data_IF_188186408380
#
_entry.id   IF_188186408380
#
_cell.length_a   1.000
_cell.length_b   1.000
_cell.length_c   1.000
_cell.angle_alpha   90.00
_cell.angle_beta   90.00
_cell.angle_gamma   90.00
#
_symmetry.space_group_name_H-M   'P 1'
#
loop_
_entity.id
_entity.type
_entity.pdbx_description
1 polymer ?
#
# COMPACT_ATOMS: atom_id res chain seq x y z
N UNK A 1 0.44 -1.03 14.76
CA UNK A 1 0.90 0.34 14.40
C UNK A 1 0.50 1.50 14.64
N UNK A 2 -0.95 1.58 14.96
CA UNK A 2 -1.59 2.73 15.46
C UNK A 2 -0.87 3.18 16.62
N UNK A 3 -0.81 2.39 17.06
CA UNK A 3 -0.26 2.51 18.54
C UNK A 3 1.78 2.91 18.59
N UNK A 4 2.19 3.22 17.48
CA UNK A 4 3.43 2.94 17.57
C UNK A 4 4.51 1.91 17.73
N UNK A 5 3.37 0.84 18.49
CA UNK A 5 4.43 -0.19 18.86
C UNK A 5 4.37 -1.21 17.72
N UNK A 6 5.65 -1.26 16.96
CA UNK A 6 5.93 -1.85 15.72
C UNK A 6 7.01 -3.05 16.17
N UNK A 7 8.00 -2.78 16.86
CA UNK A 7 8.70 -4.52 17.01
C UNK A 7 7.74 -5.75 17.29
N UNK A 8 6.66 -6.11 17.56
CA UNK A 8 5.76 -7.43 17.87
C UNK A 8 5.71 -7.95 16.47
N UNK A 9 5.29 -6.86 15.39
CA UNK A 9 4.82 -7.26 14.08
C UNK A 9 6.03 -7.80 13.40
N UNK A 10 7.46 -6.89 13.77
CA UNK A 10 8.72 -7.25 13.02
C UNK A 10 9.23 -8.61 13.86
N UNK A 11 8.61 -9.01 14.68
CA UNK A 11 9.38 -10.37 15.53
C UNK A 11 8.86 -11.71 15.06
N UNK A 12 7.24 -11.49 14.87
CA UNK A 12 6.29 -12.20 14.29
C UNK A 12 6.42 -12.53 13.16
N UNK A 13 6.92 -11.62 12.31
CA UNK A 13 6.81 -11.63 10.55
C UNK A 13 8.63 -12.22 10.05
N UNK A 14 9.32 -11.94 11.05
CA UNK A 14 10.73 -12.75 11.27
C UNK A 14 10.48 -14.64 11.08
N UNK A 15 9.70 -14.59 12.52
CA UNK A 15 9.59 -15.85 12.84
C UNK A 15 8.83 -16.65 11.77
N UNK A 16 7.45 -15.90 10.96
CA UNK A 16 7.16 -16.59 9.87
C UNK A 16 7.63 -16.75 9.09
N UNK A 17 8.94 -16.06 8.11
CA UNK A 17 9.68 -16.46 7.40
C UNK A 17 10.78 -17.29 7.75
N UNK A 18 11.52 -17.28 8.63
CA UNK A 18 11.96 -18.40 9.36
C UNK A 18 11.74 -19.93 9.02
N UNK A 19 10.14 -20.03 9.27
CA UNK A 19 9.24 -21.17 9.14
C UNK A 19 8.58 -21.27 7.66
N UNK A 20 8.51 -20.14 7.18
CA UNK A 20 8.06 -20.48 5.75
C UNK A 20 9.09 -21.45 5.11
N UNK A 21 10.36 -21.41 5.20
CA UNK A 21 11.84 -22.37 4.38
C UNK A 21 11.46 -23.33 4.73
N UNK A 22 11.70 -24.37 6.01
CA UNK A 22 11.28 -25.57 6.37
C UNK A 22 9.72 -26.01 6.38
N UNK A 23 9.04 -25.22 5.86
CA UNK A 23 7.73 -25.51 5.96
C UNK A 23 7.63 -25.63 4.42
N UNK A 24 7.95 -25.25 3.58
CA UNK A 24 7.83 -25.46 1.82
C UNK A 24 9.04 -26.51 1.67
N UNK A 25 10.12 -26.68 2.15
CA UNK A 25 10.75 -27.42 1.70
C UNK A 25 10.14 -29.27 2.28
N UNK A 26 9.33 -29.27 3.82
CA UNK A 26 8.07 -30.44 3.74
C UNK A 26 7.42 -30.46 2.70
N UNK A 27 6.36 -30.17 2.57
CA UNK A 27 5.11 -29.70 1.67
C UNK A 27 5.81 -30.20 0.32
N UNK A 28 6.78 -29.44 -0.26
CA UNK A 28 7.26 -29.47 -1.55
C UNK A 28 8.42 -30.68 -1.80
N UNK A 29 9.41 -30.70 -1.05
CA UNK A 29 10.00 -32.20 -1.15
C UNK A 29 10.06 -33.36 -0.68
N UNK A 30 9.14 -33.16 0.14
CA UNK A 30 9.10 -34.46 1.41
C UNK A 30 7.25 -34.68 1.19
N UNK A 31 6.41 -33.76 1.23
CA UNK A 31 5.03 -34.52 0.47
C UNK A 31 5.01 -34.67 -0.60
N UNK A 32 6.07 -34.18 -1.47
CA UNK A 32 5.94 -34.47 -3.00
C UNK A 32 4.38 -33.49 -3.50
N UNK A 33 3.93 -32.53 -2.73
CA UNK A 33 2.86 -31.46 -3.67
C UNK A 33 2.90 -30.78 -4.51
N UNK A 34 4.22 -30.87 -4.97
CA UNK A 34 4.69 -29.61 -6.13
C UNK A 34 4.10 -28.49 -6.06
N UNK A 35 3.30 -27.82 -6.81
CA UNK A 35 2.63 -26.26 -7.12
C UNK A 35 1.82 -26.21 -6.02
N UNK A 36 1.07 -27.55 -5.54
CA UNK A 36 0.00 -27.15 -4.29
C UNK A 36 0.72 -27.22 -3.03
N UNK A 37 2.01 -27.68 -2.76
CA UNK A 37 2.90 -27.75 -1.49
C UNK A 37 3.27 -26.02 -1.70
N UNK A 38 3.65 -25.48 -2.75
CA UNK A 38 4.26 -23.91 -2.68
C UNK A 38 2.61 -23.26 -1.82
N UNK A 39 1.73 -23.41 -2.92
CA UNK A 39 0.85 -22.77 -2.26
C UNK A 39 0.41 -22.85 -0.80
N UNK A 40 0.26 -24.17 -0.58
CA UNK A 40 0.40 -24.62 0.87
C UNK A 40 0.91 -23.83 1.85
N UNK A 41 2.29 -23.63 1.72
CA UNK A 41 3.59 -23.33 2.29
C UNK A 41 2.99 -21.44 2.51
N UNK A 42 2.82 -20.52 1.87
CA UNK A 42 2.35 -19.61 1.42
C UNK A 42 1.20 -19.35 2.83
N UNK A 43 0.20 -20.31 2.65
CA UNK A 43 -1.12 -19.85 3.54
C UNK A 43 -0.47 -20.36 4.80
N UNK A 44 0.10 -21.35 5.15
CA UNK A 44 0.91 -21.44 6.46
C UNK A 44 1.42 -20.41 7.13
N UNK A 45 2.51 -19.69 5.81
CA UNK A 45 3.26 -18.59 6.47
C UNK A 45 2.34 -17.34 6.71
N UNK A 46 1.62 -17.49 6.14
CA UNK A 46 0.15 -15.86 6.77
C UNK A 46 -0.38 -16.67 8.15
N UNK A 47 -0.40 -17.63 8.55
CA UNK A 47 -1.16 -18.21 9.17
C UNK A 47 -0.39 -18.36 11.03
N UNK A 48 0.61 -18.90 10.28
CA UNK A 48 1.91 -18.42 11.72
C UNK A 48 1.86 -16.84 12.23
N UNK A 49 2.19 -16.04 11.22
CA UNK A 49 1.57 -14.94 11.46
C UNK A 49 0.92 -14.04 12.05
N UNK A 50 -0.06 -14.27 11.38
CA UNK A 50 -1.74 -13.99 12.57
C UNK A 50 -1.72 -14.87 13.45
N UNK A 51 -1.53 -16.23 14.10
CA UNK A 51 -1.38 -17.15 15.33
C UNK A 51 -0.27 -16.75 15.85
N UNK A 52 0.99 -15.90 15.75
CA UNK A 52 2.23 -15.40 16.40
C UNK A 52 1.74 -13.82 17.10
N UNK A 53 1.21 -13.26 16.02
CA UNK A 53 0.84 -12.07 16.51
C UNK A 53 -0.26 -11.73 17.73
N UNK A 54 -1.33 -12.21 17.37
CA UNK A 54 -2.72 -12.60 18.46
C UNK A 54 -2.07 -13.37 19.69
N UNK A 55 -0.82 -14.50 19.94
CA UNK A 55 -0.73 -14.95 20.76
C UNK A 55 0.32 -14.23 21.34
N UNK A 56 1.20 -12.99 20.74
CA UNK A 56 1.88 -12.00 20.89
C UNK A 56 1.11 -11.04 22.17
N UNK A 57 -0.24 -10.66 21.36
CA UNK A 57 -1.12 -9.25 22.11
C UNK A 57 -1.54 -9.96 23.32
N UNK A 58 -2.01 -11.79 23.19
CA UNK A 58 -2.64 -11.92 24.63
C UNK A 58 -1.95 -12.23 26.01
N UNK A 59 -0.46 -12.85 25.63
CA UNK A 59 0.69 -12.80 26.16
C UNK A 59 1.37 -11.25 26.98
N UNK A 60 1.59 -10.07 26.15
CA UNK A 60 2.14 -9.11 26.64
C UNK A 60 0.71 -8.16 27.21
N UNK A 61 -0.33 -8.36 27.11
CA UNK A 61 -1.51 -7.75 27.78
C UNK A 61 -1.83 -6.44 27.28
N UNK A 62 -1.49 -6.31 26.31
CA UNK A 62 -1.11 -5.02 25.76
C UNK A 62 -2.86 -4.20 25.57
N UNK A 63 -3.92 -5.24 24.97
CA UNK A 63 -4.97 -5.06 24.47
C UNK A 63 -6.01 -4.44 25.81
N UNK A 64 -5.71 -4.41 27.02
CA UNK A 64 -5.98 -4.50 28.01
C UNK A 64 -6.40 -2.99 28.21
N UNK A 65 -5.33 -2.06 27.82
CA UNK A 65 -5.19 -0.23 28.20
C UNK A 65 -6.14 0.21 26.31
N UNK A 66 -7.10 -0.64 25.57
CA UNK A 66 -6.96 -0.35 23.95
C UNK A 66 -8.75 -0.58 23.84
N UNK A 67 -8.36 -2.27 24.24
CA UNK A 67 -9.98 -2.79 23.84
C UNK A 67 -11.27 -2.72 24.59
N UNK A 68 -11.92 -1.60 24.47
CA UNK A 68 -13.65 -2.37 24.64
C UNK A 68 -13.93 -3.38 25.43
N UNK A 69 -14.75 -3.90 26.30
CA UNK A 69 -15.35 -5.27 26.35
C UNK A 69 -15.69 -5.46 25.04
N UNK A 70 -15.55 -7.34 24.13
CA UNK A 70 -15.92 -7.47 23.60
C UNK A 70 -17.48 -7.54 23.57
N UNK A 71 -18.65 -6.47 22.75
CA UNK A 71 -20.24 -6.46 22.81
C UNK A 71 -20.65 -7.00 21.16
N UNK A 72 -21.52 -7.83 21.31
CA UNK A 72 -22.27 -8.18 19.95
C UNK A 72 -22.41 -6.69 19.18
N UNK A 73 -22.68 -5.69 19.36
CA UNK A 73 -23.17 -4.43 19.45
C UNK A 73 -22.32 -3.53 18.54
N UNK A 74 -20.68 -3.47 19.96
CA UNK A 74 -19.81 -2.84 19.25
C UNK A 74 -18.92 -3.52 17.86
N UNK A 75 -19.00 -4.97 17.54
CA UNK A 75 -18.40 -5.50 16.74
C UNK A 75 -18.54 -5.29 15.28
N UNK A 76 -20.17 -4.99 15.74
CA UNK A 76 -21.31 -4.65 13.87
C UNK A 76 -21.41 -2.54 13.71
N UNK A 77 -21.04 -2.17 14.94
CA UNK A 77 -20.82 -0.35 15.03
C UNK A 77 -19.53 -0.48 14.07
N UNK A 78 -19.62 1.36 13.90
CA UNK A 78 -18.89 1.72 12.74
C UNK A 78 -18.29 0.70 11.33
N UNK A 79 -19.00 0.10 11.27
CA UNK A 79 -18.82 -0.77 9.69
C UNK A 79 -18.95 0.20 8.36
N UNK A 80 -19.98 1.05 8.35
CA UNK A 80 -19.84 2.23 7.25
C UNK A 80 -18.46 3.24 7.30
N UNK A 81 -18.05 3.84 8.58
CA UNK A 81 -17.09 4.82 8.38
C UNK A 81 -15.62 3.63 7.93
N UNK A 82 -15.40 2.56 8.06
CA UNK A 82 -14.42 1.53 8.08
C UNK A 82 -14.29 1.45 6.65
N UNK A 83 -15.44 1.12 6.27
CA UNK A 83 -15.71 0.29 4.23
C UNK A 83 -15.58 1.86 3.69
N UNK A 84 -15.95 2.69 4.25
CA UNK A 84 -15.91 4.51 3.71
C UNK A 84 -14.57 4.75 3.32
N UNK A 85 -13.57 4.11 3.80
CA UNK A 85 -12.23 4.72 4.29
C UNK A 85 -11.51 3.27 3.35
N UNK A 86 -11.23 2.21 4.10
CA UNK A 86 -10.80 0.95 3.69
C UNK A 86 -11.03 0.99 2.07
N UNK A 87 -12.38 0.53 1.22
CA UNK A 87 -12.78 0.74 -0.13
C UNK A 87 -12.28 1.25 -0.97
N UNK A 88 -11.67 2.62 -0.50
CA UNK A 88 -11.15 3.63 -1.63
C UNK A 88 -9.75 3.34 -1.46
N UNK A 89 -9.35 3.10 -0.22
CA UNK A 89 -7.73 2.69 -0.03
C UNK A 89 -7.02 1.88 -0.76
N UNK A 90 -8.14 0.07 -0.71
CA UNK A 90 -8.08 -1.06 -1.39
C UNK A 90 -8.05 -0.57 -3.08
N UNK A 91 -8.84 -0.26 -3.55
CA UNK A 91 -9.40 0.47 -4.70
C UNK A 91 -7.81 0.73 -5.50
N UNK A 92 -7.50 2.25 -4.78
CA UNK A 92 -6.24 3.06 -5.12
C UNK A 92 -4.78 2.08 -5.31
N UNK A 93 -4.89 1.20 -4.18
CA UNK A 93 -3.17 0.13 -4.84
C UNK A 93 -4.04 -0.81 -5.32
N UNK A 94 -5.49 -1.36 -5.93
CA UNK A 94 -5.60 -2.26 -7.06
C UNK A 94 -5.69 -1.52 -8.27
N UNK A 95 -5.70 -0.40 -8.38
CA UNK A 95 -5.27 0.60 -9.56
C UNK A 95 -3.93 0.43 -10.03
N UNK A 96 -2.97 0.17 -9.03
CA UNK A 96 -1.82 0.73 -8.89
C UNK A 96 -0.80 -1.12 -9.50
N UNK A 97 -1.65 -1.81 -9.19
CA UNK A 97 -1.47 -3.36 -9.49
C UNK A 97 -1.68 -3.92 -10.80
N UNK A 98 -3.50 -3.63 -10.76
CA UNK A 98 -3.97 -3.94 -11.89
C UNK A 98 -3.71 -3.33 -13.45
N UNK A 99 -3.01 -1.76 -13.39
CA UNK A 99 -2.10 -1.68 -14.62
C UNK A 99 -0.98 -2.21 -14.40
N UNK A 100 -0.05 -2.61 -14.28
CA UNK A 100 0.80 -3.50 -14.39
C UNK A 100 0.51 -4.86 -15.21
N UNK A 101 -0.23 -5.21 -14.67
CA UNK A 101 -1.12 -6.75 -15.30
C UNK A 101 -2.00 -6.49 -16.45
N UNK A 102 -2.39 -5.13 -16.78
CA UNK A 102 -2.78 -4.81 -18.28
C UNK A 102 -1.87 -4.76 -19.13
N UNK A 103 -0.53 -3.63 -18.44
CA UNK A 103 0.66 -3.45 -19.37
C UNK A 103 1.40 -5.31 -19.73
N UNK A 104 1.32 -5.93 -18.58
CA UNK A 104 1.80 -7.11 -19.55
C UNK A 104 0.39 -8.02 -20.23
N UNK A 105 -0.49 -8.05 -20.49
CA UNK A 105 -1.32 -8.18 -21.32
C UNK A 105 -1.07 -7.45 -22.85
N UNK A 106 -1.03 -6.33 -22.75
CA UNK A 106 -0.03 -5.60 -23.78
C UNK A 106 0.99 -6.31 -24.89
N UNK A 107 2.00 -6.28 -23.62
CA UNK A 107 3.53 -6.72 -24.15
C UNK A 107 3.24 -8.08 -24.99
N UNK A 108 2.27 -8.90 -24.47
CA UNK A 108 1.72 -9.91 -24.92
C UNK A 108 0.89 -9.54 -26.57
N UNK A 109 0.80 -8.39 -27.13
CA UNK A 109 0.09 -7.59 -28.47
C UNK A 109 1.24 -7.34 -29.15
N UNK A 110 2.55 -7.12 -28.27
CA UNK A 110 3.73 -6.22 -29.36
C UNK A 110 4.41 -7.35 -30.52
N UNK A 111 5.49 -6.80 -30.96
CA UNK A 111 5.92 -7.91 -32.03
C UNK A 111 6.60 -8.89 -32.01
N UNK A 112 7.29 -8.76 -30.48
CA UNK A 112 8.12 -10.02 -30.00
C UNK A 112 7.40 -10.04 -28.34
N UNK A 113 6.45 -10.89 -28.51
CA UNK A 113 5.24 -11.16 -26.95
C UNK A 113 6.00 -11.95 -25.87
N UNK A 114 6.77 -13.14 -26.35
CA UNK A 114 7.69 -13.93 -25.63
C UNK A 114 8.94 -13.21 -24.69
N UNK A 115 9.67 -12.33 -25.55
CA UNK A 115 10.57 -11.87 -24.78
C UNK A 115 10.25 -10.64 -23.83
N UNK A 116 9.23 -9.40 -24.31
CA UNK A 116 8.35 -8.75 -23.96
C UNK A 116 7.70 -8.87 -22.91
N UNK A 117 7.11 -10.02 -22.38
CA UNK A 117 6.46 -10.82 -21.71
C UNK A 117 6.96 -11.16 -20.68
N UNK A 118 8.12 -11.27 -20.96
CA UNK A 118 9.50 -12.38 -19.70
C UNK A 118 9.79 -10.99 -19.10
N UNK A 119 10.83 -10.24 -19.83
CA UNK A 119 11.02 -8.93 -19.53
C UNK A 119 9.91 -8.52 -18.34
N UNK A 120 8.85 -8.05 -18.88
CA UNK A 120 7.95 -7.64 -17.98
C UNK A 120 7.91 -8.01 -16.50
N UNK A 121 7.66 -9.77 -16.77
CA UNK A 121 7.68 -10.32 -15.38
C UNK A 121 9.30 -10.00 -14.41
N UNK A 122 10.12 -10.09 -14.85
CA UNK A 122 11.48 -9.52 -14.57
C UNK A 122 11.67 -7.94 -14.09
N UNK A 123 10.85 -7.69 -14.51
CA UNK A 123 10.66 -5.62 -14.07
C UNK A 123 9.74 -5.58 -13.29
N UNK A 124 8.44 -6.11 -13.36
CA UNK A 124 7.58 -6.20 -11.92
C UNK A 124 8.17 -6.90 -10.54
N UNK A 125 9.11 -7.72 -10.14
CA UNK A 125 9.70 -8.26 -9.23
C UNK A 125 10.78 -7.78 -9.05
N UNK A 126 11.43 -6.63 -9.80
CA UNK A 126 12.06 -5.51 -9.51
C UNK A 126 11.45 -4.53 -9.25
N UNK A 127 10.92 -3.78 -9.41
CA UNK A 127 9.95 -2.58 -9.08
C UNK A 127 9.38 -3.26 -7.58
N UNK A 128 8.75 -4.34 -7.43
CA UNK A 128 7.93 -4.79 -6.24
C UNK A 128 9.00 -4.66 -4.77
N UNK A 129 10.23 -5.27 -5.30
CA UNK A 129 11.32 -5.15 -4.49
C UNK A 129 11.72 -3.75 -3.74
N UNK A 130 11.87 -2.81 -4.85
CA UNK A 130 11.96 -1.50 -4.80
C UNK A 130 10.89 -1.17 -4.18
N UNK A 131 9.42 -1.21 -4.51
CA UNK A 131 8.36 -0.48 -3.64
C UNK A 131 7.80 -0.73 -2.01
N UNK A 132 9.01 -1.82 -1.43
CA UNK A 132 8.75 -2.17 -0.16
C UNK A 132 9.19 -1.20 0.49
N UNK A 133 9.95 -0.05 0.14
CA UNK A 133 10.48 0.71 1.06
C UNK A 133 9.35 2.03 1.14
N UNK A 134 9.34 2.87 -0.12
CA UNK A 134 8.45 3.69 -0.09
C UNK A 134 7.18 3.18 0.51
N UNK A 135 6.43 2.29 0.40
CA UNK A 135 5.65 0.98 1.21
C UNK A 135 5.26 1.32 2.70
N UNK A 136 6.50 0.70 2.84
CA UNK A 136 6.71 1.02 4.22
C UNK A 136 6.69 2.54 5.28
N UNK A 137 7.13 3.82 4.45
CA UNK A 137 7.46 4.93 4.56
C UNK A 137 5.86 5.40 4.62
N UNK A 138 4.96 5.04 3.36
CA UNK A 138 3.67 5.72 3.59
C UNK A 138 3.05 5.05 4.57
N UNK A 139 3.41 4.03 5.02
CA UNK A 139 2.54 3.56 6.49
C UNK A 139 2.59 3.81 7.28
N UNK A 140 4.38 4.55 8.28
CA UNK A 140 5.00 5.28 8.97
C UNK A 140 3.92 6.52 8.82
N UNK A 141 4.17 7.07 7.85
CA UNK A 141 3.51 8.57 7.67
C UNK A 141 2.46 8.84 7.88
N UNK A 142 1.58 7.93 7.50
CA UNK A 142 0.06 7.69 7.71
C UNK A 142 0.06 7.62 9.29
N UNK A 143 0.47 6.54 9.68
CA UNK A 143 0.21 6.73 11.36
C UNK A 143 0.95 8.09 12.23
N UNK A 144 1.77 8.63 11.45
CA UNK A 144 2.03 9.52 12.10
C UNK A 144 1.31 10.50 12.00
N UNK A 145 0.81 11.06 10.82
CA UNK A 145 -0.08 12.13 10.89
C UNK A 145 -0.97 11.82 11.28
N UNK A 146 -1.94 10.93 11.13
CA UNK A 146 -3.30 10.05 11.82
C UNK A 146 -3.35 10.45 13.59
N UNK A 147 -1.86 9.90 14.02
CA UNK A 147 -1.59 10.07 15.46
C UNK A 147 -2.05 11.97 15.94
N UNK A 148 -0.73 12.40 14.91
CA UNK A 148 -0.89 14.61 15.10
C UNK A 148 -1.95 15.16 15.29
N UNK A 149 -2.73 14.24 14.13
CA UNK A 149 -3.75 14.61 13.71
C UNK A 149 -5.02 14.41 14.85
N UNK A 150 -4.98 13.60 15.27
CA UNK A 150 -5.85 12.62 16.44
C UNK A 150 -5.23 13.35 18.18
N UNK A 151 -4.38 14.07 18.09
CA UNK A 151 -3.70 14.84 18.83
C UNK A 151 -4.08 16.25 18.83
N UNK A 152 -5.03 16.56 17.87
CA UNK A 152 -5.06 18.53 17.53
C UNK A 152 -4.28 19.17 17.47
N UNK A 153 -3.13 18.76 16.61
CA UNK A 153 -1.58 19.12 16.34
C UNK A 153 -1.15 19.64 14.88
N UNK A 154 -2.18 20.36 14.55
CA UNK A 154 -2.28 20.41 12.77
C UNK A 154 -0.53 20.50 12.32
N UNK A 155 0.38 21.19 13.03
CA UNK A 155 1.57 22.04 12.87
C UNK A 155 2.75 20.75 13.08
N UNK A 156 2.37 19.42 13.92
CA UNK A 156 3.12 18.40 14.00
C UNK A 156 2.79 17.54 12.67
N UNK A 157 1.21 17.49 12.09
CA UNK A 157 1.14 16.77 11.43
C UNK A 157 1.61 17.14 10.32
N UNK A 158 1.49 18.48 9.73
CA UNK A 158 2.12 19.05 8.24
C UNK A 158 3.27 18.65 8.44
N UNK A 159 4.64 18.73 9.96
CA UNK A 159 5.75 18.52 9.72
C UNK A 159 6.37 16.92 9.37
N UNK A 160 4.99 16.07 9.95
CA UNK A 160 5.79 14.73 9.72
C UNK A 160 5.25 14.59 8.09
N UNK A 161 4.15 15.07 7.61
CA UNK A 161 4.34 14.78 6.11
C UNK A 161 5.48 15.31 5.42
N UNK A 162 5.34 16.22 5.74
CA UNK A 162 6.95 17.27 5.23
C UNK A 162 7.98 16.41 5.27
N UNK A 163 8.72 16.09 6.28
CA UNK A 163 9.52 14.94 6.74
C UNK A 163 9.21 13.69 6.17
N UNK A 164 8.37 13.13 6.07
CA UNK A 164 8.05 12.34 5.03
C UNK A 164 8.10 12.41 3.42
N UNK A 165 7.83 13.19 3.07
CA UNK A 165 7.74 13.58 1.59
C UNK A 165 9.58 13.93 1.17
N UNK A 166 10.31 14.30 2.08
CA UNK A 166 11.87 14.34 2.17
C UNK A 166 12.57 13.21 1.75
N UNK A 167 12.23 12.02 2.63
CA UNK A 167 12.64 10.66 3.04
C UNK A 167 12.46 10.42 1.68
N UNK A 168 10.98 10.49 1.11
CA UNK A 168 10.36 9.75 0.04
C UNK A 168 11.63 10.59 -1.59
N UNK A 169 12.00 11.07 -1.64
CA UNK A 169 12.58 11.87 -2.55
C UNK A 169 14.18 10.85 -2.37
N UNK A 170 14.78 11.05 -1.07
CA UNK A 170 16.04 10.30 -0.72
C UNK A 170 15.62 8.94 -1.29
N UNK A 171 14.71 8.02 -0.94
CA UNK A 171 14.68 6.63 -1.36
C UNK A 171 14.23 6.84 -2.98
N UNK A 172 13.87 7.48 -3.30
CA UNK A 172 13.20 7.65 -5.00
C UNK A 172 14.68 8.23 -5.73
N UNK A 173 15.84 8.74 -5.29
CA UNK A 173 16.67 8.83 -6.20
C UNK A 173 18.13 7.91 -5.57
N UNK A 174 17.36 6.96 -4.73
CA UNK A 174 18.43 5.89 -4.29
C UNK A 174 18.20 4.52 -5.21
N UNK A 175 16.60 4.77 -5.35
CA UNK A 175 16.39 3.33 -6.35
C UNK A 175 16.17 3.96 -7.57
N UNK A 176 16.56 5.32 -8.29
CA UNK A 176 16.48 5.74 -9.70
C UNK A 176 18.57 4.97 -9.86
N UNK A 177 18.76 5.26 -8.76
CA UNK A 177 20.64 5.29 -8.67
C UNK A 177 20.93 3.81 -8.77
N UNK A 178 20.07 3.12 -7.78
CA UNK A 178 20.15 1.46 -7.93
C UNK A 178 19.74 1.11 -9.30
N UNK A 179 18.53 1.39 -9.87
CA UNK A 179 18.40 1.24 -11.16
C UNK A 179 19.23 1.20 -12.25
N UNK A 180 19.97 2.26 -12.52
CA UNK A 180 20.81 2.22 -13.68
C UNK A 180 21.93 1.85 -13.06
N UNK A 181 22.42 1.88 -12.09
CA UNK A 181 23.76 0.62 -11.73
C UNK A 181 24.01 -0.38 -12.19
N UNK A 182 22.62 -0.74 -11.56
CA UNK A 182 22.60 -2.59 -11.79
C UNK A 182 21.97 -3.09 -13.65
N UNK A 183 21.30 -2.40 -14.33
CA UNK A 183 21.21 -1.84 -15.43
C UNK A 183 21.57 -3.11 -16.49
N UNK A 184 22.74 -3.27 -16.47
CA UNK A 184 23.49 -4.65 -17.24
C UNK A 184 23.48 -5.97 -16.16
N UNK A 185 23.56 -6.23 -15.38
CA UNK A 185 24.02 -7.62 -14.89
C UNK A 185 22.63 -7.83 -14.10
N UNK A 186 21.66 -7.07 -13.65
CA UNK A 186 20.48 -7.51 -12.88
C UNK A 186 19.66 -9.02 -13.79
N UNK A 187 19.31 -8.67 -15.01
CA UNK A 187 18.77 -9.68 -15.61
C UNK A 187 19.12 -10.21 -16.16
N UNK A 188 20.72 -10.81 -16.02
CA UNK A 188 21.19 -12.19 -15.72
C UNK A 188 21.01 -12.56 -14.75
N UNK A 189 20.62 -12.44 -13.54
CA UNK A 189 20.25 -12.90 -12.37
C UNK A 189 19.13 -14.12 -12.55
N UNK A 190 18.47 -13.84 -13.37
CA UNK A 190 16.50 -14.51 -13.93
C UNK A 190 16.71 -15.33 -15.29
N UNK A 191 17.65 -15.02 -16.38
CA UNK A 191 17.63 -15.43 -17.38
C UNK A 191 19.17 -15.29 -18.22
N UNK A 192 19.42 -15.92 -19.10
CA UNK A 192 20.56 -16.07 -19.77
C UNK A 192 19.84 -15.76 -21.21
N UNK A 193 18.44 -15.67 -21.64
CA UNK A 193 18.30 -15.04 -22.83
C UNK A 193 19.02 -13.45 -23.25
N UNK A 194 18.99 -13.28 -24.36
CA UNK A 194 20.36 -11.58 -24.59
C UNK A 194 18.99 -11.01 -24.51
N UNK A 195 17.90 -11.18 -25.40
CA UNK A 195 17.12 -10.64 -25.74
C UNK A 195 16.30 -10.05 -24.76
N UNK A 196 15.67 -10.76 -23.65
CA UNK A 196 15.12 -10.60 -22.53
C UNK A 196 15.84 -9.48 -21.46
N UNK A 197 17.47 -9.85 -21.47
CA UNK A 197 17.95 -9.15 -20.89
C UNK A 197 18.50 -7.63 -21.17
N UNK A 198 18.48 -7.66 -22.97
CA UNK A 198 18.78 -6.43 -23.78
C UNK A 198 16.97 -5.31 -23.41
N UNK A 199 16.35 -5.59 -23.29
CA UNK A 199 15.27 -5.37 -23.31
C UNK A 199 14.88 -4.92 -21.83
N UNK A 200 15.16 -5.68 -20.97
CA UNK A 200 15.27 -5.27 -19.13
C UNK A 200 16.12 -4.34 -18.93
N UNK A 201 17.58 -4.27 -19.69
CA UNK A 201 18.72 -3.50 -19.37
C UNK A 201 18.21 -1.90 -19.98
N UNK A 202 17.54 -1.55 -21.06
CA UNK A 202 17.16 -0.52 -22.18
C UNK A 202 16.08 0.18 -20.81
N UNK A 203 14.69 -0.44 -19.90
CA UNK A 203 13.65 -0.08 -19.68
C UNK A 203 14.37 0.28 -17.67
N UNK A 204 14.93 -0.51 -16.88
CA UNK A 204 15.04 -0.25 -16.15
C UNK A 204 15.62 1.01 -15.49
N UNK A 205 16.86 1.85 -16.47
CA UNK A 205 16.56 2.92 -15.87
C UNK A 205 15.72 4.41 -16.34
N UNK A 206 14.40 4.01 -17.34
CA UNK A 206 13.15 4.51 -16.87
C UNK A 206 12.50 3.77 -15.98
N UNK A 207 12.44 2.76 -15.49
CA UNK A 207 12.08 2.61 -14.14
C UNK A 207 12.60 3.34 -13.12
N UNK A 208 13.60 3.03 -12.98
CA UNK A 208 13.82 4.41 -11.91
C UNK A 208 13.64 6.10 -11.85
N UNK A 209 13.50 6.14 -13.21
CA UNK A 209 13.19 7.91 -13.14
C UNK A 209 11.65 8.01 -12.81
N UNK A 210 10.61 6.40 -12.93
CA UNK A 210 9.55 6.27 -12.57
C UNK A 210 9.55 5.93 -10.85
N UNK A 211 9.90 5.42 -10.61
CA UNK A 211 10.49 5.50 -8.70
C UNK A 211 10.51 6.92 -7.84
N UNK A 212 10.98 7.74 -9.10
CA UNK A 212 11.29 9.85 -8.28
C UNK A 212 9.76 10.12 -8.31
N UNK A 213 8.62 9.80 -9.16
CA UNK A 213 7.69 9.72 -8.63
C UNK A 213 6.72 8.91 -7.76
N UNK A 214 6.91 7.87 -8.00
CA UNK A 214 5.88 6.60 -7.15
C UNK A 214 6.37 7.17 -5.46
N UNK A 215 7.59 6.87 -5.37
CA UNK A 215 8.27 7.40 -3.99
C UNK A 215 7.29 8.82 -3.37
N UNK A 216 7.10 9.78 -3.67
CA UNK A 216 6.30 10.89 -3.38
C UNK A 216 4.96 10.51 -3.27
N UNK A 217 4.10 9.74 -4.54
CA UNK A 217 3.19 9.90 -4.81
C UNK A 217 2.42 8.90 -3.61
N UNK A 218 3.29 7.55 -3.37
CA UNK A 218 3.03 6.35 -2.54
C UNK A 218 2.82 6.85 -0.70
N UNK A 219 3.95 7.78 -0.29
CA UNK A 219 4.21 8.74 0.53
C UNK A 219 2.89 10.07 0.62
N UNK A 220 2.38 10.65 -0.04
CA UNK A 220 1.01 10.95 0.15
C UNK A 220 -0.10 10.38 -0.02
N UNK A 221 -0.04 9.26 -0.52
CA UNK A 221 -1.44 8.63 -0.14
C UNK A 221 -1.23 8.17 1.08
N UNK A 222 -0.44 8.19 1.95
CA UNK A 222 0.12 7.82 3.31
C UNK A 222 -0.45 8.80 4.32
N UNK A 223 -0.43 10.24 3.87
CA UNK A 223 -1.00 11.13 4.24
C UNK A 223 -2.19 11.10 4.56
N UNK A 224 -2.87 11.09 2.99
CA UNK A 224 -4.13 11.03 2.93
C UNK A 224 -4.76 10.13 3.67
N UNK A 225 -4.44 8.92 3.89
CA UNK A 225 -4.72 8.06 4.98
C UNK A 225 -4.79 8.59 5.90
N UNK A 226 -3.78 8.78 6.75
CA UNK A 226 -3.74 9.23 7.66
C UNK A 226 -4.26 10.56 8.31
N UNK A 227 -5.34 11.31 7.01
CA UNK A 227 -5.99 12.29 7.14
C UNK A 227 -7.05 12.15 6.88
N UNK A 228 -7.71 10.29 6.99
CA UNK A 228 -8.89 10.17 6.41
C UNK A 228 -9.56 10.45 5.02
N UNK A 229 -8.50 10.59 4.27
CA UNK A 229 -9.25 11.11 2.83
C UNK A 229 -8.44 10.29 1.76
N UNK A 230 -8.62 9.00 1.86
CA UNK A 230 -7.92 7.66 0.85
C UNK A 230 -9.05 8.44 -0.62
N UNK A 231 -10.22 8.15 -0.50
CA UNK A 231 -11.01 8.67 -1.66
C UNK A 231 -10.12 9.58 -2.48
N UNK A 232 -9.59 10.55 -2.20
CA UNK A 232 -9.21 11.42 -3.07
C UNK A 232 -7.90 11.03 -4.08
N UNK A 233 -6.99 10.36 -3.43
CA UNK A 233 -5.50 9.79 -3.31
C UNK A 233 -5.79 8.32 -4.77
N UNK A 234 -7.22 7.65 -4.34
CA UNK A 234 -7.81 6.55 -5.36
C UNK A 234 -8.52 7.55 -6.35
N UNK A 235 -8.87 8.80 -6.29
CA UNK A 235 -9.64 9.45 -7.89
C UNK A 235 -8.24 9.99 -8.75
N UNK A 236 -7.15 10.44 -8.01
CA UNK A 236 -6.09 10.85 -8.63
C UNK A 236 -5.15 9.45 -9.50
N UNK A 237 -5.06 8.74 -8.59
CA UNK A 237 -4.62 7.51 -9.06
C UNK A 237 -5.34 7.05 -10.74
N UNK A 238 -6.54 7.13 -10.08
CA UNK A 238 -7.18 6.45 -11.28
C UNK A 238 -7.31 7.30 -12.60
N UNK A 239 -7.36 8.74 -12.34
CA UNK A 239 -7.17 9.37 -13.52
C UNK A 239 -5.76 9.75 -14.22
N UNK A 240 -4.50 9.48 -13.18
CA UNK A 240 -2.83 9.08 -13.62
C UNK A 240 -2.64 8.65 -14.68
N UNK A 241 -3.03 6.84 -13.98
CA UNK A 241 -2.56 5.97 -14.32
C UNK A 241 -3.64 5.57 -15.61
N UNK A 242 -5.04 5.64 -15.85
CA UNK A 242 -6.05 5.29 -16.50
C UNK A 242 -6.12 6.22 -17.78
N UNK A 243 -6.48 7.75 -17.64
CA UNK A 243 -6.72 8.88 -18.31
C UNK A 243 -5.61 9.01 -18.87
N UNK A 244 -3.87 9.57 -18.22
CA UNK A 244 -2.56 10.21 -19.00
C UNK A 244 -2.03 8.53 -19.29
N UNK A 245 -1.64 8.24 -18.29
CA UNK A 245 -0.59 6.79 -18.66
C UNK A 245 -0.73 6.11 -19.53
N UNK A 246 -2.00 4.91 -19.44
CA UNK A 246 -2.81 4.26 -20.10
C UNK A 246 -2.56 4.85 -21.83
N UNK A 247 -3.48 6.12 -22.32
CA UNK A 247 -3.45 6.26 -23.81
C UNK A 247 -1.62 6.50 -24.30
N UNK A 248 -0.65 7.26 -23.22
CA UNK A 248 0.32 7.33 -23.42
C UNK A 248 1.46 6.26 -24.33
N UNK A 249 1.08 5.33 -23.00
CA UNK A 249 1.18 4.06 -23.38
C UNK A 249 1.17 3.08 -24.65
N UNK A 250 -0.24 3.35 -24.50
CA UNK A 250 -0.95 2.30 -25.99
C UNK A 250 -0.06 3.56 -27.02
N UNK A 251 -0.47 4.24 -27.09
CA UNK A 251 0.23 5.17 -28.48
C UNK A 251 1.34 4.93 -28.37
N UNK A 252 2.83 5.07 -27.95
CA UNK A 252 3.80 5.18 -27.96
C UNK A 252 4.56 3.53 -28.41
N UNK A 253 3.52 2.55 -27.48
CA UNK A 253 3.71 1.23 -28.15
C UNK A 253 3.60 1.03 -29.05
N UNK A 254 2.08 1.26 -29.98
CA UNK A 254 1.95 0.24 -30.39
C UNK A 254 1.79 1.50 -32.23
N UNK A 255 1.54 2.81 -31.75
CA UNK A 255 1.51 3.72 -33.09
C UNK A 255 2.84 3.96 -33.30
N UNK A 256 3.58 5.41 -32.74
CA UNK A 256 5.27 5.75 -32.53
C UNK A 256 6.45 4.52 -32.62
N UNK A 257 6.28 3.43 -32.65
CA UNK A 257 7.18 2.75 -32.94
C UNK A 257 7.87 2.39 -32.07
N UNK A 258 7.93 2.84 -30.53
CA UNK A 258 8.62 2.72 -29.15
C UNK A 258 8.53 1.45 -28.59
N UNK A 259 7.45 0.43 -29.07
CA UNK A 259 7.36 -0.73 -28.73
C UNK A 259 7.20 -0.87 -27.00
N UNK A 260 7.91 -1.74 -26.66
CA UNK A 260 8.45 -2.05 -25.20
C UNK A 260 8.28 -1.07 -24.60
N UNK A 261 9.35 -0.04 -24.92
CA UNK A 261 9.58 0.99 -24.35
C UNK A 261 8.92 2.04 -23.97
N UNK A 262 8.01 1.80 -25.16
CA UNK A 262 6.93 2.95 -25.01
C UNK A 262 5.97 2.87 -24.23
N UNK A 263 5.39 1.63 -23.63
CA UNK A 263 5.01 1.29 -22.97
C UNK A 263 4.81 1.87 -21.56
N UNK A 264 6.47 1.58 -21.14
CA UNK A 264 6.90 1.97 -20.07
C UNK A 264 7.22 3.40 -19.77
N UNK A 265 7.16 4.43 -20.97
CA UNK A 265 7.03 5.75 -21.21
C UNK A 265 5.91 6.30 -20.47
N UNK A 266 4.57 5.48 -20.71
CA UNK A 266 3.19 5.59 -20.43
C UNK A 266 3.85 5.66 -18.91
N UNK A 267 3.97 4.56 -18.53
CA UNK A 267 4.25 4.30 -16.79
C UNK A 267 4.75 6.16 -16.29
N UNK A 268 6.21 6.08 -16.86
CA UNK A 268 6.45 7.77 -16.42
C UNK A 268 5.88 9.11 -16.94
N UNK A 269 4.83 8.63 -17.93
CA UNK A 269 3.80 9.67 -17.68
C UNK A 269 3.02 9.88 -16.61
N UNK A 270 2.26 8.80 -16.32
CA UNK A 270 1.51 8.39 -15.24
C UNK A 270 2.10 9.08 -13.92
N UNK A 271 3.29 8.33 -13.54
CA UNK A 271 4.18 8.77 -12.30
C UNK A 271 3.92 10.28 -12.35
N UNK A 272 4.83 10.78 -13.34
CA UNK A 272 4.76 12.46 -13.31
C UNK A 272 3.48 13.31 -13.22
N UNK A 273 2.61 13.21 -13.26
CA UNK A 273 1.04 13.52 -13.39
C UNK A 273 0.66 13.49 -12.18
N UNK A 274 0.98 11.90 -11.22
CA UNK A 274 0.10 11.84 -10.16
C UNK A 274 1.02 12.49 -9.04
N UNK A 275 2.48 12.30 -9.51
CA UNK A 275 3.54 13.26 -8.03
C UNK A 275 2.67 14.53 -8.75
N UNK A 276 2.95 15.45 -9.89
CA UNK A 276 2.56 16.63 -9.74
C UNK A 276 1.37 17.00 -9.04
N UNK A 277 0.06 16.10 -9.24
CA UNK A 277 -1.62 16.29 -8.73
C UNK A 277 -1.48 15.86 -7.15
N UNK A 278 -0.46 15.09 -6.89
CA UNK A 278 -0.10 14.81 -5.33
C UNK A 278 0.53 15.28 -4.52
N UNK A 279 1.46 16.69 -4.95
CA UNK A 279 1.88 17.49 -4.42
C UNK A 279 1.19 18.81 -4.30
N UNK A 280 0.09 18.77 -5.45
CA UNK A 280 -0.76 19.74 -5.29
C UNK A 280 -1.55 19.75 -4.31
N UNK A 281 -2.22 18.76 -3.98
CA UNK A 281 -3.30 18.53 -2.93
C UNK A 281 -2.48 18.26 -1.91
N UNK A 282 -1.00 18.06 -1.32
CA UNK A 282 -0.75 17.73 -0.43
C UNK A 282 -0.40 19.87 0.27
N UNK A 283 0.32 20.49 -0.62
CA UNK A 283 0.29 21.96 -0.64
C UNK A 283 -1.15 22.73 -0.18
N UNK A 284 -1.49 22.38 -0.99
CA UNK A 284 -3.03 22.81 -0.88
C UNK A 284 -4.02 22.24 0.69
N UNK A 285 -3.64 21.26 1.14
CA UNK A 285 -4.21 20.76 2.50
C UNK A 285 -4.14 21.26 3.90
N UNK A 286 -5.38 22.46 3.56
CA UNK A 286 -5.65 22.70 5.22
C UNK A 286 -5.42 22.19 6.36
N UNK A 287 -4.51 21.77 7.08
CA UNK A 287 -4.22 21.38 8.24
C UNK A 287 -5.20 21.47 9.46
N UNK A 288 -5.55 22.81 9.74
CA UNK A 288 -6.14 23.03 10.90
C UNK A 288 -7.83 22.56 10.47
N UNK A 289 -8.26 22.73 9.07
CA UNK A 289 -9.65 21.66 9.08
C UNK A 289 -9.65 20.54 8.76
N UNK A 290 -8.37 19.75 8.71
CA UNK A 290 -8.15 18.18 9.17
C UNK A 290 -8.23 17.73 10.53
N UNK A 291 -7.60 18.73 11.24
CA UNK A 291 -7.78 18.18 12.79
C UNK A 291 -9.72 18.69 13.40
N UNK A 292 -10.02 19.80 13.30
CA UNK A 292 -11.64 19.99 13.52
C UNK A 292 -12.31 18.82 12.55
N UNK A 293 -12.19 17.90 11.16
CA UNK A 293 -12.73 17.17 10.84
C UNK A 293 -12.96 15.75 11.34
N UNK A 294 -11.38 15.48 12.14
CA UNK A 294 -10.78 14.42 12.83
C UNK A 294 -11.65 14.47 13.66
N UNK A 295 -11.77 15.60 14.40
CA UNK A 295 -12.41 15.71 15.81
C UNK A 295 -13.65 15.73 15.53
N UNK A 296 -14.66 15.56 14.72
CA UNK A 296 -16.28 15.42 14.05
C UNK A 296 -16.44 14.56 13.91
N UNK A 297 -15.16 13.68 13.24
CA UNK A 297 -15.83 12.14 13.64
C UNK A 297 -15.55 11.33 14.04
N UNK A 298 -14.52 11.78 14.93
CA UNK A 298 -14.55 10.95 16.26
C UNK A 298 -15.75 11.10 17.60
N UNK A 299 -16.10 12.35 17.76
CA UNK A 299 -17.39 12.74 17.86
C UNK A 299 -18.81 12.03 18.20
N UNK A 300 -18.66 12.02 16.44
CA UNK A 300 -20.22 11.47 15.95
C UNK A 300 -20.46 9.75 16.49
N UNK A 301 -19.07 9.17 16.34
CA UNK A 301 -19.16 7.19 16.85
C UNK A 301 -19.48 8.04 18.47
N UNK A 302 -18.77 8.60 19.19
CA UNK A 302 -19.36 8.65 20.46
C UNK A 302 -20.86 9.51 21.09
N UNK A 303 -20.98 10.33 20.00
CA UNK A 303 -22.20 10.88 20.55
C UNK A 303 -23.43 9.81 20.15
N UNK A 304 -23.23 8.58 19.19
CA UNK A 304 -24.22 7.57 18.49
C UNK A 304 -23.95 6.65 20.10
N UNK A 305 -22.91 6.61 20.44
CA UNK A 305 -22.89 5.51 21.77
C UNK A 305 -23.33 5.87 22.62
N UNK A 306 -23.13 7.32 22.90
CA UNK A 306 -23.82 7.92 24.39
C UNK A 306 -25.32 7.83 24.25
N UNK A 307 -25.89 8.28 23.21
CA UNK A 307 -27.45 8.79 23.33
C UNK A 307 -28.02 7.32 23.11
N UNK A 308 -27.45 6.27 22.55
CA UNK A 308 -28.44 4.87 22.76
C UNK A 308 -27.53 4.20 24.27
N UNK A 309 -27.00 4.79 24.98
CA UNK A 309 -26.96 4.31 26.02
C UNK A 309 -27.83 4.95 26.95
N UNK A 310 -28.27 6.32 26.61
CA UNK A 310 -29.33 6.73 28.02
C UNK A 310 -30.37 5.93 27.14
N UNK A 311 -30.92 5.67 26.22
CA UNK A 311 -32.13 4.96 25.54
C UNK A 311 -32.56 3.52 26.54
N UNK A 312 -30.85 3.31 26.63
CA UNK A 312 -31.39 1.73 27.45
C UNK A 312 -31.38 1.98 28.36
N UNK A 313 -30.48 2.85 29.32
CA UNK A 313 -30.57 3.12 30.25
C UNK A 313 -32.23 3.44 30.86
N UNK A 314 -32.74 4.81 30.01
CA UNK A 314 -34.29 4.58 30.28
C UNK A 314 -35.19 3.95 30.16
N UNK A 315 -34.97 2.62 29.12
CA UNK A 315 -35.73 1.50 28.88
C UNK A 315 -35.81 0.58 29.83
N UNK A 316 -34.30 0.84 31.35
CA UNK A 316 -34.55 -0.29 32.28
C UNK A 316 -35.35 0.28 33.42
N UNK A 317 -35.48 1.77 33.75
CA UNK A 317 -36.03 2.66 34.71
C UNK A 317 -37.45 2.52 34.55
N UNK A 318 -37.82 2.37 33.19
CA UNK A 318 -39.35 2.30 32.87
C UNK A 318 -39.75 1.12 32.88
N UNK A 319 -39.26 0.23 32.81
CA UNK A 319 -39.45 -1.17 33.44
C UNK A 319 -39.38 -1.60 34.82
N UNK A 320 -38.36 -1.10 35.82
CA UNK A 320 -38.86 -1.13 37.60
C UNK A 320 -39.60 -0.38 38.23
N UNK A 321 -40.25 0.87 37.53
CA UNK A 321 -41.30 1.24 37.74
C UNK A 321 -42.84 1.28 38.14
N UNK A 322 -42.69 -0.38 37.03
CA UNK A 322 -44.08 -1.14 37.14
C UNK A 322 -44.29 -2.38 37.54
N UNK A 323 -43.64 -2.60 39.19
CA UNK A 323 -44.19 -3.68 39.75
C UNK A 323 -44.72 -2.99 41.46
#
# INVERSE_FOLDING_TARGET
RSQSITLPLTYTALLSILLHVPINYLLVSVFKLGIKGIALGAVWTNFNLVFSLILYIWLSQIYKKTWSPISLKGIFCGWKALLDLAIPSCISVCLEWWWYEIMILLCGLLINPQATVASMGVLIQTTALIYIFPSSLSFAVSTRVGNEVGAENPKRAKLAALVGLSFSYVLGLSALFFAVSVRHVWASMFTRDKEIITLTSMVLPIIGLCELGNCPQTTICGVLRGTARPKLGANINLGCFYIVGMPVAVWLGFFAGFDFRGLWLGLLAAQASCMITMLFVLARTNWEGQVERAKQLTSSDATEEEHEQQDQSSTEECSDSNV
#
